data_IF_067683600361
#
_entry.id   IF_067683600361
#
_cell.length_a   1.000
_cell.length_b   1.000
_cell.length_c   1.000
_cell.angle_alpha   90.00
_cell.angle_beta   90.00
_cell.angle_gamma   90.00
#
_symmetry.space_group_name_H-M   'P 1'
#
loop_
_entity.id
_entity.type
_entity.pdbx_description
1 polymer ?
#
# COMPACT_ATOMS: atom_id res chain seq x y z
N UNK A 1 -1.23 3.03 2.35
CA UNK A 1 -0.22 2.53 1.32
C UNK A 1 -0.42 4.09 0.35
N UNK A 2 0.27 4.80 0.58
CA UNK A 2 0.64 6.22 -0.33
C UNK A 2 1.00 5.81 -1.56
N UNK A 3 2.18 5.30 -1.60
CA UNK A 3 1.81 4.31 -3.58
C UNK A 3 0.81 3.70 -3.90
N UNK A 4 -0.15 3.08 -3.45
CA UNK A 4 -1.82 2.82 -4.15
C UNK A 4 -2.65 3.62 -3.93
N UNK A 5 -2.65 4.63 -3.56
CA UNK A 5 -3.45 5.85 -3.57
C UNK A 5 -3.11 6.95 -4.94
N UNK A 6 -2.14 7.00 -4.98
CA UNK A 6 -1.59 7.51 -5.67
C UNK A 6 -1.22 6.88 -7.17
N UNK A 7 -0.89 5.58 -7.15
CA UNK A 7 -1.33 5.13 -8.41
C UNK A 7 -2.35 5.28 -8.85
N UNK A 8 -3.47 4.70 -8.30
CA UNK A 8 -4.86 4.85 -8.85
C UNK A 8 -5.65 6.06 -8.80
N UNK A 9 -5.18 7.38 -8.38
CA UNK A 9 -5.15 8.42 -8.88
C UNK A 9 -4.76 8.36 -10.42
N UNK A 10 -3.66 8.56 -10.27
CA UNK A 10 -2.88 8.94 -11.70
C UNK A 10 -3.25 8.18 -12.75
N UNK A 11 -3.70 6.71 -12.40
CA UNK A 11 -4.64 6.19 -13.41
C UNK A 11 -5.62 5.98 -13.99
N UNK A 12 -6.61 6.77 -12.87
CA UNK A 12 -7.90 7.48 -13.58
C UNK A 12 -8.13 8.24 -14.45
N UNK A 13 -6.98 9.42 -13.78
CA UNK A 13 -6.57 10.79 -14.75
C UNK A 13 -6.39 10.67 -15.84
N UNK A 14 -5.04 9.27 -16.02
CA UNK A 14 -4.61 8.75 -17.55
C UNK A 14 -6.02 7.92 -18.30
N UNK A 15 -6.43 7.55 -17.75
CA UNK A 15 -7.38 6.81 -18.25
C UNK A 15 -8.88 7.89 -19.18
N UNK A 16 -9.23 8.85 -18.19
CA UNK A 16 -10.30 9.68 -18.34
C UNK A 16 -9.52 10.41 -19.65
N UNK A 17 -8.38 11.12 -19.54
CA UNK A 17 -7.48 11.59 -20.84
C UNK A 17 -7.53 10.67 -22.37
N UNK A 18 -7.35 9.42 -21.89
CA UNK A 18 -7.80 8.09 -23.06
C UNK A 18 -9.05 8.43 -23.96
N UNK A 19 -9.95 8.50 -23.05
CA UNK A 19 -11.38 8.40 -23.55
C UNK A 19 -11.52 9.82 -23.67
N UNK A 20 -10.86 10.57 -23.71
CA UNK A 20 -11.59 12.30 -23.67
C UNK A 20 -12.74 12.67 -22.96
N UNK A 21 -12.85 11.72 -21.45
CA UNK A 21 -14.37 12.38 -20.70
C UNK A 21 -13.36 13.47 -20.15
N UNK A 22 -13.80 14.66 -19.53
CA UNK A 22 -13.51 15.60 -19.12
C UNK A 22 -13.96 15.27 -17.50
N UNK A 23 -13.05 15.56 -16.86
CA UNK A 23 -13.39 15.37 -15.42
C UNK A 23 -13.68 16.60 -14.54
N UNK A 24 -14.58 16.49 -13.94
CA UNK A 24 -15.53 17.67 -13.06
C UNK A 24 -14.66 17.67 -11.61
N UNK A 25 -14.53 19.05 -11.50
CA UNK A 25 -13.67 19.17 -9.98
C UNK A 25 -14.02 18.26 -9.07
N UNK A 26 -15.40 17.90 -9.83
CA UNK A 26 -16.35 17.02 -8.13
C UNK A 26 -16.13 15.80 -8.15
N UNK A 27 -15.52 14.87 -9.15
CA UNK A 27 -14.90 13.49 -10.10
C UNK A 27 -13.62 13.57 -9.37
N UNK A 28 -12.91 14.88 -9.34
CA UNK A 28 -11.03 14.54 -8.55
C UNK A 28 -11.11 14.53 -7.77
N UNK A 29 -12.45 15.05 -6.83
CA UNK A 29 -12.13 15.10 -4.89
C UNK A 29 -12.79 13.59 -5.11
N UNK A 30 -13.65 13.10 -5.45
CA UNK A 30 -13.75 11.49 -5.50
C UNK A 30 -13.13 10.50 -5.92
N UNK A 31 -12.18 10.91 -6.76
CA UNK A 31 -11.05 9.87 -7.48
C UNK A 31 -10.37 10.01 -6.07
N UNK A 32 -9.59 11.20 -5.63
CA UNK A 32 -9.16 11.23 -3.92
C UNK A 32 -9.64 10.59 -3.13
N UNK A 33 -10.80 10.78 -3.09
CA UNK A 33 -12.11 10.22 -1.30
C UNK A 33 -11.41 8.19 -1.44
N UNK A 34 -11.88 8.19 -3.08
CA UNK A 34 -12.32 6.84 -3.35
C UNK A 34 -10.63 6.18 -3.45
N UNK A 35 -9.51 6.29 -4.23
CA UNK A 35 -8.14 6.38 -3.99
C UNK A 35 -7.73 5.95 -2.18
N UNK A 36 -7.98 6.98 -1.62
CA UNK A 36 -7.38 6.67 -0.15
C UNK A 36 -7.94 5.58 0.36
N UNK A 37 -9.68 5.67 0.33
CA UNK A 37 -10.56 4.22 0.57
C UNK A 37 -9.76 2.72 0.24
N UNK A 38 -9.38 3.01 -1.08
CA UNK A 38 -9.12 1.79 -1.88
C UNK A 38 -7.69 1.23 -1.62
N UNK A 39 -6.99 2.54 -1.01
CA UNK A 39 -5.63 1.77 -0.32
C UNK A 39 -5.35 1.25 0.82
N UNK A 40 -6.82 1.24 1.65
CA UNK A 40 -7.04 0.34 2.92
C UNK A 40 -6.97 -0.99 2.29
N UNK A 41 -8.38 -0.99 1.37
CA UNK A 41 -8.63 -2.32 0.66
C UNK A 41 -7.67 -3.40 0.16
N UNK A 42 -6.84 -2.78 -0.18
CA UNK A 42 -5.63 -3.47 -0.90
C UNK A 42 -4.51 -4.17 -0.18
N UNK A 43 -4.70 -4.06 0.66
CA UNK A 43 -3.27 -4.59 2.12
C UNK A 43 -3.40 -6.13 2.18
N UNK A 44 -4.52 -7.14 1.79
CA UNK A 44 -4.57 -8.30 2.04
C UNK A 44 -4.51 -9.28 1.23
N UNK A 45 -4.56 -8.67 -0.45
CA UNK A 45 -4.87 -9.98 -1.64
C UNK A 45 -3.22 -9.12 -2.65
N UNK A 46 -2.91 -10.60 -3.08
CA UNK A 46 -1.97 -10.04 -4.06
C UNK A 46 -2.80 -9.73 -4.96
N UNK A 47 -1.95 -8.95 -6.14
CA UNK A 47 -2.41 -7.66 -7.45
C UNK A 47 -4.17 -6.82 -6.68
N UNK A 48 -3.90 -6.94 -5.62
CA UNK A 48 -5.05 -6.40 -4.96
C UNK A 48 -5.70 -5.01 -5.42
N UNK A 49 -4.58 -4.38 -6.39
CA UNK A 49 -4.44 -3.12 -6.72
C UNK A 49 -4.92 -3.21 -8.22
N UNK A 50 -5.12 -4.56 -8.85
CA UNK A 50 -6.07 -4.07 -10.05
C UNK A 50 -7.37 -3.80 -9.43
N UNK A 51 -8.00 -4.93 -8.90
CA UNK A 51 -9.31 -5.32 -8.47
C UNK A 51 -10.12 -4.07 -7.63
N UNK A 52 -9.01 -3.06 -7.08
CA UNK A 52 -9.15 -2.13 -6.53
C UNK A 52 -9.73 -0.46 -7.40
N UNK A 53 -8.55 -0.85 -8.44
CA UNK A 53 -8.72 -0.34 -9.68
C UNK A 53 -10.06 0.18 -10.46
N UNK A 54 -10.46 -1.28 -10.63
CA UNK A 54 -11.63 -1.28 -11.44
C UNK A 54 -12.88 -1.19 -10.66
N UNK A 55 -13.14 -0.95 -9.11
CA UNK A 55 -13.64 -0.32 -8.36
C UNK A 55 -13.71 1.00 -8.14
N UNK A 56 -12.41 2.16 -8.30
CA UNK A 56 -12.69 3.41 -8.67
C UNK A 56 -13.01 3.25 -10.03
N UNK A 57 -12.84 2.80 -11.10
CA UNK A 57 -13.43 3.67 -12.56
C UNK A 57 -15.05 3.34 -12.72
N UNK A 58 -15.73 2.47 -11.69
CA UNK A 58 -16.71 2.40 -11.75
C UNK A 58 -17.65 3.21 -10.82
N UNK A 59 -17.33 3.73 -9.89
CA UNK A 59 -17.36 4.86 -9.31
C UNK A 59 -17.79 6.52 -10.12
N UNK A 60 -16.60 6.65 -10.91
CA UNK A 60 -16.57 7.56 -11.65
C UNK A 60 -17.33 7.60 -13.00
N UNK A 61 -17.92 6.63 -12.92
CA UNK A 61 -18.55 6.14 -14.62
C UNK A 61 -17.55 6.04 -15.64
N UNK A 62 -16.09 5.38 -15.73
CA UNK A 62 -14.93 4.85 -16.91
C UNK A 62 -15.30 3.98 -16.80
N UNK A 63 -15.27 3.02 -18.15
CA UNK A 63 -14.95 2.09 -18.30
C UNK A 63 -14.14 1.03 -18.00
N UNK A 64 -14.07 -0.18 -17.75
CA UNK A 64 -12.92 -0.72 -17.26
C UNK A 64 -11.87 -1.32 -18.13
N UNK A 65 -12.65 -1.26 -19.38
CA UNK A 65 -11.57 -1.93 -20.44
C UNK A 65 -10.32 -1.46 -20.85
N UNK A 66 -10.51 0.16 -20.30
CA UNK A 66 -9.32 0.80 -20.31
C UNK A 66 -7.75 0.73 -19.24
N UNK A 67 -8.55 -0.25 -18.53
CA UNK A 67 -7.18 -0.92 -17.80
C UNK A 67 -6.07 -1.78 -18.64
N UNK A 68 -6.66 -2.04 -20.06
CA UNK A 68 -6.04 -3.04 -20.65
C UNK A 68 -4.17 -2.53 -21.08
N UNK A 69 -4.80 -0.82 -21.29
CA UNK A 69 -3.23 0.00 -21.42
C UNK A 69 -2.49 0.16 -20.72
N UNK A 70 -2.70 -0.53 -19.11
CA UNK A 70 -1.67 0.28 -17.98
C UNK A 70 -1.49 -1.90 -17.20
N UNK A 71 -2.26 -2.59 -17.57
CA UNK A 71 -1.69 -4.45 -17.49
C UNK A 71 -0.34 -4.15 -17.98
N UNK A 72 0.16 -4.05 -18.91
CA UNK A 72 1.32 -4.63 -19.47
C UNK A 72 2.68 -3.61 -18.85
N UNK A 73 2.17 -2.31 -18.16
CA UNK A 73 3.42 -1.89 -17.16
C UNK A 73 2.92 -1.76 -15.60
N UNK A 74 2.10 -2.80 -15.15
CA UNK A 74 1.97 -2.74 -13.42
C UNK A 74 2.50 -3.18 -13.21
N UNK A 75 3.27 -4.52 -13.62
CA UNK A 75 4.86 -5.82 -12.51
C UNK A 75 5.95 -4.47 -12.69
N UNK A 76 5.90 -3.63 -12.99
CA UNK A 76 7.20 -2.78 -12.87
C UNK A 76 6.67 -1.52 -11.99
N UNK A 77 5.66 -1.18 -11.93
CA UNK A 77 4.63 -0.38 -11.23
C UNK A 77 4.78 -0.29 -10.09
N UNK A 78 3.94 -1.73 -10.01
CA UNK A 78 3.86 -2.21 -8.30
C UNK A 78 4.94 -2.56 -7.86
N UNK A 79 6.04 -2.91 -8.73
CA UNK A 79 7.53 -3.14 -8.14
C UNK A 79 7.72 -1.55 -7.36
N UNK A 80 7.57 -0.71 -8.07
CA UNK A 80 8.16 0.61 -7.80
C UNK A 80 7.47 1.36 -6.52
N UNK A 81 5.67 0.61 -6.50
CA UNK A 81 4.76 1.30 -5.15
C UNK A 81 4.97 0.45 -4.00
N UNK A 82 6.20 -0.17 -3.64
CA UNK A 82 6.40 -1.40 -2.61
C UNK A 82 7.23 -0.58 -1.95
N UNK A 83 8.76 -0.22 -2.15
CA UNK A 83 9.64 0.58 -1.52
C UNK A 83 8.96 1.69 -0.77
N UNK A 84 8.13 2.61 -2.09
CA UNK A 84 8.29 3.69 -1.57
C UNK A 84 6.75 3.91 -0.39
N UNK A 85 5.85 2.38 -0.18
CA UNK A 85 5.12 2.43 1.04
C UNK A 85 5.90 2.16 2.16
N UNK A 86 7.11 1.62 2.47
CA UNK A 86 7.94 0.86 3.17
C UNK A 86 8.67 2.41 3.36
N UNK A 87 9.15 3.21 2.85
CA UNK A 87 9.69 4.42 3.07
C UNK A 87 8.97 5.47 3.74
N UNK A 88 7.62 5.59 3.42
CA UNK A 88 6.43 6.17 3.79
C UNK A 88 6.49 5.66 5.52
N UNK A 89 6.17 4.41 5.95
CA UNK A 89 5.85 3.75 6.94
C UNK A 89 7.39 4.11 7.75
N UNK A 90 8.61 3.89 7.41
CA UNK A 90 9.66 4.01 7.99
C UNK A 90 9.93 5.61 8.44
N UNK A 91 9.30 6.49 7.63
CA UNK A 91 9.46 7.76 7.76
C UNK A 91 8.31 8.05 9.19
N UNK A 92 7.24 7.33 9.06
CA UNK A 92 6.48 7.51 9.97
C UNK A 92 6.53 6.99 11.33
N UNK A 93 6.99 5.67 11.41
CA UNK A 93 7.41 5.50 12.73
C UNK A 93 8.63 6.59 13.23
N UNK A 94 9.64 7.02 11.96
CA UNK A 94 10.82 7.87 12.59
C UNK A 94 10.26 9.52 13.00
N UNK A 95 9.02 9.99 12.58
CA UNK A 95 8.31 10.58 13.20
C UNK A 95 6.96 10.50 14.59
N UNK A 96 6.45 9.52 15.02
CA UNK A 96 5.95 8.68 15.68
C UNK A 96 7.15 8.67 17.19
N UNK A 97 8.83 8.05 16.96
CA UNK A 97 9.30 8.06 17.84
C UNK A 97 9.56 9.61 18.47
N UNK A 98 9.96 10.42 17.46
CA UNK A 98 10.35 11.52 18.37
C UNK A 98 9.06 12.56 18.74
N UNK A 99 7.87 12.53 18.18
CA UNK A 99 6.89 12.87 18.80
C UNK A 99 6.09 12.32 19.88
N UNK A 100 6.34 11.09 20.19
CA UNK A 100 6.07 10.61 21.17
C UNK A 100 7.43 10.24 22.44
N UNK A 101 8.72 10.02 22.20
CA UNK A 101 9.42 10.45 23.22
C UNK A 101 9.59 9.98 24.26
N UNK A 102 8.77 11.42 25.32
CA UNK A 102 8.81 11.12 26.32
C UNK A 102 7.75 9.81 26.80
N UNK A 103 6.92 9.63 25.80
CA UNK A 103 5.83 8.44 26.80
C UNK A 103 6.63 6.87 26.49
N UNK A 104 7.45 7.29 25.62
CA UNK A 104 8.02 5.80 24.95
C UNK A 104 9.46 5.45 26.62
N UNK A 105 9.62 6.73 26.76
CA UNK A 105 10.76 6.64 27.84
C UNK A 105 9.96 6.07 29.49
N UNK A 106 8.68 6.59 29.06
CA UNK A 106 8.20 6.17 30.43
C UNK A 106 7.32 4.54 30.54
N UNK A 107 7.67 3.91 29.42
CA UNK A 107 7.12 2.73 29.14
C UNK A 107 7.74 1.73 30.09
N UNK A 108 7.68 0.59 30.36
CA UNK A 108 8.49 -0.63 31.63
C UNK A 108 9.38 -1.22 30.21
N UNK A 109 10.53 -1.54 30.63
CA UNK A 109 11.37 -2.11 29.70
C UNK A 109 10.97 -3.03 28.82
N UNK A 110 10.47 -3.55 27.23
CA UNK A 110 10.16 -4.01 26.76
C UNK A 110 10.74 -6.00 27.10
N UNK A 111 10.20 -6.48 27.95
CA UNK A 111 10.80 -7.81 28.44
C UNK A 111 11.05 -8.80 26.81
N UNK A 112 11.50 -8.74 25.82
CA UNK A 112 12.23 -9.47 24.85
C UNK A 112 12.66 -10.36 25.26
N UNK A 113 11.54 -12.02 25.31
CA UNK A 113 11.43 -13.01 25.77
C UNK A 113 13.04 -13.63 24.94
N UNK A 114 13.86 -14.19 25.73
CA UNK A 114 15.07 -14.19 24.89
C UNK A 114 15.06 -15.94 24.51
N UNK A 115 14.33 -16.10 23.25
CA UNK A 115 13.88 -16.93 22.44
C UNK A 115 15.10 -17.51 21.64
N UNK A 116 16.02 -18.16 22.63
CA UNK A 116 16.90 -18.52 21.33
C UNK A 116 16.60 -19.72 20.95
N UNK A 117 15.15 -20.35 21.79
CA UNK A 117 14.67 -21.44 21.23
C UNK A 117 13.64 -21.41 19.77
N UNK A 118 13.00 -20.49 19.63
CA UNK A 118 12.80 -20.18 18.43
C UNK A 118 13.44 -20.01 17.13
N UNK A 119 14.94 -19.35 17.32
CA UNK A 119 15.61 -18.88 16.19
C UNK A 119 16.58 -20.42 15.89
N UNK A 120 16.50 -21.69 16.72
CA UNK A 120 16.64 -22.97 16.16
C UNK A 120 15.64 -23.62 15.75
N UNK A 121 14.54 -23.47 15.94
CA UNK A 121 13.55 -24.25 14.94
C UNK A 121 13.62 -23.89 13.35
N UNK A 122 13.38 -22.59 13.59
CA UNK A 122 13.68 -22.10 11.83
C UNK A 122 15.43 -22.78 11.16
N UNK A 123 15.94 -22.96 11.61
CA UNK A 123 17.24 -23.68 11.22
C UNK A 123 17.76 -24.95 10.98
N UNK A 124 16.09 -25.88 11.19
CA UNK A 124 16.57 -27.19 11.01
C UNK A 124 17.51 -28.04 11.49
N UNK A 125 18.37 -27.54 12.51
CA UNK A 125 19.01 -28.30 12.80
C UNK A 125 19.26 -29.41 13.56
N UNK A 126 18.88 -30.65 12.61
CA UNK A 126 19.30 -32.05 13.15
C UNK A 126 20.35 -32.48 14.05
N UNK A 127 19.77 -32.80 15.56
CA UNK A 127 21.15 -32.77 16.38
C UNK A 127 21.12 -31.89 17.67
N UNK A 128 20.35 -31.56 17.82
CA UNK A 128 20.16 -31.15 19.97
C UNK A 128 20.21 -32.59 20.64
N UNK A 129 20.76 -33.08 20.95
CA UNK A 129 21.07 -34.13 21.90
C UNK A 129 21.69 -33.40 23.50
N UNK A 130 21.34 -32.97 24.16
CA UNK A 130 22.24 -33.07 25.82
C UNK A 130 20.45 -32.38 26.49
#
# INVERSE_FOLDING_TARGET
MDGTALFQAVAAIFISQVVGINLTIGKIITIGVSSIAASIAAAGIPHGGFVTMVMLLNSIGLPADYLAYIVPIDWLVDRLRTPINVLGDSIGAGIINHMCKEELERLPPMHIPDDKHLLAEERGCPDCHV
#
